data_IF_872093491402
#
_entry.id   IF_872093491402
#
_cell.length_a   1.000
_cell.length_b   1.000
_cell.length_c   1.000
_cell.angle_alpha   90.00
_cell.angle_beta   90.00
_cell.angle_gamma   90.00
#
_symmetry.space_group_name_H-M   'P 1'
#
loop_
_entity.id
_entity.type
_entity.pdbx_description
1 polymer ?
#
# COMPACT_ATOMS: atom_id res chain seq x y z
N UNK A 1 54.76 -17.17 74.03
CA UNK A 1 53.52 -17.52 73.47
C UNK A 1 52.83 -17.32 72.28
N UNK A 2 52.90 -18.13 71.57
CA UNK A 2 52.91 -18.04 70.26
C UNK A 2 52.08 -17.04 69.53
N UNK A 3 51.89 -16.75 68.01
CA UNK A 3 51.47 -16.08 67.32
C UNK A 3 50.82 -17.03 66.13
N UNK A 4 49.57 -17.03 65.55
CA UNK A 4 49.44 -17.00 64.34
C UNK A 4 48.64 -18.60 63.90
N UNK A 5 47.30 -18.62 64.02
CA UNK A 5 46.47 -19.90 63.61
C UNK A 5 45.22 -19.11 63.75
N UNK A 6 44.44 -19.15 62.44
CA UNK A 6 43.93 -20.05 60.90
C UNK A 6 42.83 -18.67 59.87
N UNK A 7 43.04 -19.14 58.67
CA UNK A 7 41.97 -18.20 57.91
C UNK A 7 40.39 -18.89 58.04
N UNK A 8 39.58 -17.56 58.04
CA UNK A 8 38.78 -17.79 58.31
C UNK A 8 37.93 -17.23 56.27
N UNK A 9 37.71 -18.02 55.56
CA UNK A 9 36.76 -18.10 54.13
C UNK A 9 35.01 -18.21 54.40
N UNK A 10 34.18 -17.33 54.02
CA UNK A 10 33.37 -17.46 53.56
C UNK A 10 33.39 -17.20 52.16
N UNK A 11 33.00 -17.69 51.08
CA UNK A 11 31.88 -18.91 50.64
C UNK A 11 31.02 -18.14 50.65
N UNK A 12 30.12 -18.07 49.23
CA UNK A 12 28.77 -17.56 49.21
C UNK A 12 28.41 -16.30 49.08
N UNK A 13 28.41 -15.46 48.33
CA UNK A 13 27.34 -14.18 47.89
C UNK A 13 27.19 -13.80 46.61
N UNK A 14 26.75 -14.95 45.94
CA UNK A 14 25.84 -14.46 44.42
C UNK A 14 25.07 -13.70 44.62
N UNK A 15 25.13 -12.09 44.57
CA UNK A 15 23.63 -11.62 44.48
C UNK A 15 23.80 -11.56 42.84
N UNK A 16 22.59 -12.41 42.58
CA UNK A 16 22.09 -11.64 41.27
C UNK A 16 21.01 -10.53 41.84
N UNK A 17 20.51 -9.74 41.28
CA UNK A 17 19.59 -8.69 41.23
C UNK A 17 19.51 -6.96 41.18
N UNK A 18 20.05 -6.70 40.09
CA UNK A 18 19.83 -5.32 39.39
C UNK A 18 19.52 -5.77 37.83
N UNK A 19 18.86 -5.81 37.60
CA UNK A 19 17.39 -5.67 36.24
C UNK A 19 17.60 -4.39 36.20
N UNK A 20 17.20 -3.57 35.00
CA UNK A 20 17.25 -1.93 34.82
C UNK A 20 17.84 -1.11 35.16
N UNK A 21 18.91 -0.51 34.22
CA UNK A 21 18.78 0.60 33.85
C UNK A 21 19.32 0.50 32.67
N UNK A 22 19.44 -0.49 32.29
CA UNK A 22 20.41 -0.30 30.54
C UNK A 22 18.97 -0.16 29.84
N UNK A 23 17.72 -0.61 29.59
CA UNK A 23 16.48 -0.37 28.88
C UNK A 23 15.89 0.70 28.66
N UNK A 24 15.83 1.33 29.76
CA UNK A 24 15.17 2.57 29.83
C UNK A 24 15.81 3.96 29.33
N UNK A 25 17.55 3.77 29.01
CA UNK A 25 18.38 4.48 28.10
C UNK A 25 18.54 3.93 26.78
N UNK A 26 17.98 2.49 26.52
CA UNK A 26 17.81 1.81 25.17
C UNK A 26 16.24 2.69 24.53
N UNK A 27 15.25 2.62 25.01
CA UNK A 27 14.10 3.43 24.62
C UNK A 27 13.87 4.67 24.73
N UNK A 28 14.38 5.44 25.22
CA UNK A 28 15.27 6.76 25.00
C UNK A 28 16.13 6.95 23.81
N UNK A 29 16.80 6.00 23.26
CA UNK A 29 17.26 6.20 22.29
C UNK A 29 16.50 5.98 21.10
N UNK A 30 16.11 4.86 21.20
CA UNK A 30 15.24 4.66 20.52
C UNK A 30 13.74 5.51 20.04
N UNK A 31 13.10 6.04 21.09
CA UNK A 31 12.27 6.96 21.01
C UNK A 31 12.97 8.38 20.56
N UNK A 32 14.22 8.83 20.50
CA UNK A 32 15.07 9.99 19.79
C UNK A 32 14.82 9.61 18.33
N UNK A 33 15.36 8.12 17.79
CA UNK A 33 15.30 7.82 16.61
C UNK A 33 14.45 8.08 15.86
N UNK A 34 13.00 7.77 16.57
CA UNK A 34 11.75 7.66 16.09
C UNK A 34 11.32 8.89 15.50
N UNK A 35 11.81 9.95 16.12
CA UNK A 35 11.52 11.21 16.34
C UNK A 35 12.38 11.97 15.37
N UNK A 36 13.57 11.65 14.83
CA UNK A 36 14.72 11.95 13.72
C UNK A 36 14.48 11.14 12.45
N UNK A 37 13.54 10.22 12.31
CA UNK A 37 13.21 9.47 11.37
C UNK A 37 11.82 10.20 11.04
N UNK A 38 10.73 9.87 11.55
CA UNK A 38 9.58 10.76 11.28
C UNK A 38 10.26 11.90 10.84
N UNK A 39 10.67 12.98 11.30
CA UNK A 39 11.07 14.28 10.87
C UNK A 39 12.24 14.26 9.45
N UNK A 40 12.46 12.96 9.17
CA UNK A 40 13.31 12.63 8.08
C UNK A 40 12.25 12.00 6.97
N UNK A 41 10.79 11.96 7.38
CA UNK A 41 9.93 11.43 6.19
C UNK A 41 10.34 9.81 6.62
N UNK A 42 10.86 9.35 6.94
CA UNK A 42 11.99 8.31 6.74
C UNK A 42 10.90 6.69 7.40
N UNK A 43 10.26 7.07 8.42
CA UNK A 43 9.39 6.41 9.41
C UNK A 43 7.86 6.93 8.97
N UNK A 44 6.77 6.60 8.86
CA UNK A 44 5.69 6.58 9.08
C UNK A 44 5.17 5.84 9.73
N UNK A 45 4.53 6.67 11.44
CA UNK A 45 3.93 5.94 12.27
C UNK A 45 3.24 4.92 12.28
N UNK A 46 3.34 3.37 13.36
CA UNK A 46 2.56 2.77 13.39
C UNK A 46 1.03 2.79 13.16
N UNK A 47 0.42 2.57 11.62
CA UNK A 47 -0.61 3.42 10.88
C UNK A 47 -1.34 3.28 12.25
N UNK A 48 -2.36 4.30 12.40
CA UNK A 48 -3.61 4.39 13.52
C UNK A 48 -4.87 3.51 12.61
N UNK A 49 -5.89 3.49 13.56
CA UNK A 49 -7.04 2.85 12.47
C UNK A 49 -7.74 3.56 11.34
N UNK A 50 -7.22 4.73 11.06
CA UNK A 50 -7.56 5.77 10.67
C UNK A 50 -6.64 5.33 9.38
N UNK A 51 -5.58 5.28 9.64
CA UNK A 51 -4.18 5.51 8.36
C UNK A 51 -4.43 4.15 7.43
N UNK A 52 -5.19 2.71 8.66
CA UNK A 52 -5.09 1.80 8.33
C UNK A 52 -6.39 1.32 7.26
N UNK A 53 -7.32 2.13 8.14
CA UNK A 53 -8.47 2.32 6.83
C UNK A 53 -8.68 3.11 5.55
N UNK A 54 -7.63 4.00 5.28
CA UNK A 54 -7.36 5.23 4.24
C UNK A 54 -6.15 3.67 3.66
N UNK A 55 -5.37 3.12 4.02
CA UNK A 55 -4.70 2.36 3.31
C UNK A 55 -5.05 0.63 2.92
N UNK A 56 -6.19 0.09 3.35
CA UNK A 56 -7.18 -0.60 3.07
C UNK A 56 -8.16 0.03 2.27
N UNK A 57 -8.49 1.06 1.73
CA UNK A 57 -9.41 1.79 0.85
C UNK A 57 -8.54 2.49 -0.19
N UNK A 58 -7.30 2.40 -0.36
CA UNK A 58 -6.68 2.85 -1.48
C UNK A 58 -6.34 1.81 -2.06
N UNK A 59 -5.70 0.45 -1.43
CA UNK A 59 -5.45 -0.73 -1.68
C UNK A 59 -6.64 -1.38 -2.40
N UNK A 60 -8.36 -1.41 -1.93
CA UNK A 60 -9.24 -1.34 -2.50
C UNK A 60 -9.66 -1.07 -4.01
N UNK A 61 -9.27 0.43 -3.54
CA UNK A 61 -9.46 1.16 -4.97
C UNK A 61 -8.59 0.88 -6.07
N UNK A 62 -6.96 0.41 -5.88
CA UNK A 62 -5.86 -0.19 -6.91
C UNK A 62 -6.38 -1.70 -7.41
N UNK A 63 -6.81 -2.28 -6.37
CA UNK A 63 -7.65 -3.60 -6.94
C UNK A 63 -8.42 -3.57 -8.20
N UNK A 64 -9.73 -2.35 -7.41
CA UNK A 64 -10.88 -2.07 -8.25
C UNK A 64 -10.10 -1.97 -9.85
N UNK A 65 -9.49 -0.83 -10.19
CA UNK A 65 -8.60 -0.12 -11.38
C UNK A 65 -8.24 -1.26 -11.82
N UNK A 66 -6.88 -2.25 -11.48
CA UNK A 66 -6.91 -3.21 -12.13
C UNK A 66 -7.79 -4.46 -12.59
N UNK A 67 -8.29 -4.58 -11.86
CA UNK A 67 -10.10 -5.71 -12.02
C UNK A 67 -10.69 -5.18 -13.42
N UNK A 68 -10.67 -3.27 -13.40
CA UNK A 68 -11.24 -2.93 -14.50
C UNK A 68 -10.63 -3.19 -16.23
N UNK A 69 -9.00 -2.71 -15.24
CA UNK A 69 -7.92 -3.07 -16.80
C UNK A 69 -8.29 -4.08 -17.30
N UNK A 70 -7.89 -5.64 -16.51
CA UNK A 70 -7.66 -6.57 -17.23
C UNK A 70 -8.98 -7.00 -17.36
N UNK A 71 -10.31 -7.03 -17.08
CA UNK A 71 -11.63 -7.42 -17.23
C UNK A 71 -11.98 -6.72 -18.97
N UNK A 72 -11.15 -5.11 -19.24
CA UNK A 72 -11.29 -4.69 -20.79
C UNK A 72 -10.14 -5.51 -21.88
N UNK A 73 -9.09 -6.27 -21.38
CA UNK A 73 -8.25 -6.93 -22.15
C UNK A 73 -8.67 -7.92 -22.41
N UNK A 74 -9.51 -8.80 -21.00
CA UNK A 74 -10.20 -10.00 -21.63
C UNK A 74 -11.08 -10.08 -22.47
N UNK A 75 -11.94 -9.24 -22.59
CA UNK A 75 -13.65 -8.98 -23.31
C UNK A 75 -12.19 -8.37 -24.94
N UNK A 76 -11.66 -8.26 -24.67
CA UNK A 76 -10.71 -7.64 -25.92
C UNK A 76 -10.11 -8.78 -26.58
N UNK A 77 -9.71 -9.44 -25.63
CA UNK A 77 -9.20 -10.80 -26.19
C UNK A 77 -9.57 -11.50 -26.83
N UNK A 78 -11.08 -12.18 -25.90
CA UNK A 78 -11.89 -12.68 -26.37
C UNK A 78 -12.84 -12.13 -27.58
N UNK A 79 -13.15 -11.07 -28.09
CA UNK A 79 -14.00 -10.23 -29.19
C UNK A 79 -12.88 -10.38 -30.04
N UNK A 80 -11.22 -10.33 -30.38
CA UNK A 80 -10.57 -10.31 -31.18
C UNK A 80 -10.23 -11.66 -31.54
N UNK A 81 -10.13 -12.69 -30.53
CA UNK A 81 -10.26 -14.57 -31.57
C UNK A 81 -11.68 -14.50 -32.08
N UNK A 82 -12.51 -14.42 -31.28
CA UNK A 82 -13.55 -14.98 -32.23
C UNK A 82 -13.79 -13.97 -33.58
N UNK A 83 -13.32 -12.61 -33.81
CA UNK A 83 -13.38 -11.99 -35.08
C UNK A 83 -12.29 -12.84 -35.77
N UNK A 84 -11.06 -12.92 -35.82
CA UNK A 84 -10.16 -14.28 -36.37
C UNK A 84 -10.70 -15.27 -36.46
N UNK A 85 -11.46 -15.78 -35.95
CA UNK A 85 -11.92 -17.27 -36.07
C UNK A 85 -12.99 -17.28 -36.74
N UNK A 86 -14.14 -15.89 -37.04
CA UNK A 86 -15.17 -16.34 -37.80
C UNK A 86 -14.04 -15.49 -39.52
N UNK A 87 -13.51 -14.73 -39.53
CA UNK A 87 -13.29 -13.93 -40.82
C UNK A 87 -12.14 -14.96 -41.12
N UNK A 88 -11.29 -15.67 -41.03
CA UNK A 88 -10.56 -16.82 -41.21
C UNK A 88 -8.99 -15.98 -41.09
N UNK A 89 -8.78 -15.06 -40.42
CA UNK A 89 -7.58 -14.00 -40.78
C UNK A 89 -6.64 -14.60 -39.99
N UNK A 90 -5.75 -14.52 -39.96
CA UNK A 90 -4.15 -14.77 -39.23
C UNK A 90 -4.33 -13.19 -38.53
N UNK A 91 -3.98 -13.47 -37.12
CA UNK A 91 -4.42 -12.91 -35.96
C UNK A 91 -4.80 -11.38 -35.66
N UNK A 92 -4.66 -10.89 -36.69
CA UNK A 92 -4.80 -9.01 -36.94
C UNK A 92 -6.06 -8.92 -36.04
N UNK A 93 -7.20 -9.77 -35.99
CA UNK A 93 -8.69 -8.92 -35.04
C UNK A 93 -8.04 -8.96 -34.25
N UNK A 94 -7.12 -9.92 -33.21
CA UNK A 94 -6.67 -10.27 -32.02
C UNK A 94 -5.96 -8.69 -31.98
N UNK A 95 -4.90 -8.82 -32.85
CA UNK A 95 -3.93 -7.46 -32.63
C UNK A 95 -4.69 -6.10 -32.56
N UNK A 96 -5.09 -6.00 -33.31
CA UNK A 96 -6.10 -4.87 -33.59
C UNK A 96 -6.64 -4.82 -31.94
N UNK A 97 -7.60 -5.27 -31.71
CA UNK A 97 -8.47 -5.55 -30.52
C UNK A 97 -7.99 -5.49 -28.82
N UNK A 98 -6.46 -6.15 -29.05
CA UNK A 98 -5.86 -6.03 -27.83
C UNK A 98 -5.17 -4.67 -28.13
N UNK A 99 -4.72 -3.42 -28.98
CA UNK A 99 -3.99 -2.65 -29.09
C UNK A 99 -5.89 -1.36 -28.53
N UNK A 100 -6.79 -1.48 -29.31
CA UNK A 100 -7.90 -1.54 -28.93
C UNK A 100 -7.98 -0.88 -27.56
N UNK A 101 -7.83 -2.12 -26.47
CA UNK A 101 -8.25 -2.75 -25.43
C UNK A 101 -7.55 -1.99 -24.72
N UNK A 102 -5.97 -2.33 -25.34
CA UNK A 102 -4.44 -1.41 -23.95
C UNK A 102 -5.08 0.04 -24.28
N UNK A 103 -4.97 0.36 -25.15
CA UNK A 103 -5.49 1.61 -25.61
C UNK A 103 -6.16 2.28 -24.38
N UNK A 104 -7.46 1.44 -24.34
CA UNK A 104 -8.80 2.16 -23.88
C UNK A 104 -8.58 1.94 -22.41
N UNK A 105 -7.80 0.92 -21.77
CA UNK A 105 -7.35 0.32 -20.47
C UNK A 105 -6.50 1.75 -19.98
N UNK A 106 -4.92 1.82 -21.16
CA UNK A 106 -4.56 3.35 -20.65
C UNK A 106 -4.99 4.75 -20.49
N UNK A 107 -6.09 5.02 -21.22
CA UNK A 107 -6.89 5.86 -21.05
C UNK A 107 -7.82 5.98 -19.50
N UNK A 108 -8.35 4.56 -19.30
CA UNK A 108 -9.22 4.74 -17.93
C UNK A 108 -8.47 5.01 -16.87
N UNK A 109 -6.79 4.34 -16.92
CA UNK A 109 -5.48 4.98 -16.06
C UNK A 109 -5.92 6.39 -16.11
N UNK A 110 -5.32 6.96 -17.15
CA UNK A 110 -5.33 8.64 -17.15
C UNK A 110 -6.15 9.26 -17.12
N UNK A 111 -7.13 8.93 -17.07
CA UNK A 111 -8.20 9.45 -16.61
C UNK A 111 -8.84 9.45 -15.09
N UNK A 112 -8.74 8.17 -14.42
CA UNK A 112 -8.33 7.80 -13.18
C UNK A 112 -7.10 9.09 -12.10
N UNK A 113 -6.48 8.92 -12.99
CA UNK A 113 -4.76 10.07 -12.74
C UNK A 113 -4.99 11.95 -12.26
N UNK A 114 -6.16 11.99 -13.23
CA UNK A 114 -6.86 13.30 -13.58
C UNK A 114 -6.44 14.20 -14.49
N UNK A 115 -5.28 13.26 -15.95
CA UNK A 115 -4.19 13.63 -17.26
C UNK A 115 -5.60 13.95 -18.04
N UNK A 116 -6.60 13.55 -17.74
CA UNK A 116 -8.26 13.43 -18.87
C UNK A 116 -9.34 14.32 -18.08
N UNK A 117 -9.58 15.65 -18.37
CA UNK A 117 -10.71 16.18 -17.52
C UNK A 117 -11.97 15.06 -18.08
N UNK A 118 -12.49 15.00 -16.71
CA UNK A 118 -13.69 14.47 -17.38
C UNK A 118 -15.41 14.68 -17.83
N UNK A 119 -15.32 13.96 -18.92
CA UNK A 119 -16.39 14.61 -19.97
C UNK A 119 -17.62 14.20 -19.21
N UNK A 120 -17.89 13.66 -18.14
CA UNK A 120 -19.66 13.67 -17.56
C UNK A 120 -20.43 14.66 -17.18
N UNK A 121 -20.22 15.98 -17.77
CA UNK A 121 -20.46 16.91 -17.74
C UNK A 121 -21.72 16.86 -18.32
N UNK A 122 -22.72 15.96 -18.47
CA UNK A 122 -23.99 16.13 -18.70
C UNK A 122 -25.34 16.46 -18.02
N UNK A 123 -25.48 17.89 -17.84
CA UNK A 123 -26.56 18.28 -17.63
C UNK A 123 -27.39 17.93 -17.23
N UNK A 124 -27.94 18.00 -15.78
CA UNK A 124 -29.00 17.84 -15.11
C UNK A 124 -29.11 19.19 -14.33
N UNK A 125 -29.93 20.01 -14.82
CA UNK A 125 -30.51 20.98 -14.31
C UNK A 125 -30.97 21.87 -15.07
N UNK A 126 -31.45 21.18 -15.97
CA UNK A 126 -32.87 21.82 -16.79
C UNK A 126 -34.03 22.24 -16.46
N UNK A 127 -34.73 21.05 -15.81
CA UNK A 127 -35.89 20.54 -15.18
C UNK A 127 -36.27 21.06 -14.03
N UNK A 128 -36.01 22.49 -13.40
CA UNK A 128 -36.36 23.43 -12.04
C UNK A 128 -36.73 24.66 -12.69
N UNK A 129 -37.11 25.11 -13.90
CA UNK A 129 -37.62 26.67 -14.02
C UNK A 129 -38.98 26.36 -14.46
N UNK A 130 -39.72 25.74 -14.14
CA UNK A 130 -41.39 25.57 -14.52
C UNK A 130 -41.99 24.11 -13.45
N UNK A 131 -41.86 24.85 -11.95
CA UNK A 131 -43.08 24.95 -11.07
C UNK A 131 -42.82 26.20 -9.85
N UNK A 132 -44.02 26.97 -10.25
CA UNK A 132 -44.96 27.82 -9.37
C UNK A 132 -43.59 29.19 -8.87
#
# INVERSE_FOLDING_TARGET
>A
MARGIEPEKPSGAVKDGQGQPASGELDQRLNRLEAELVKKGMFKKPASEEERSETASSVAQAMKLSSEFIAGIVVGAVLGWFIDRVAGTSPWGLIVFLLLGFAAGVLNVLRSVGYVADQGGIKTNAEKSDRK
#
